data_IF_666124708862
#
_entry.id   IF_666124708862
#
_cell.length_a   1.000
_cell.length_b   1.000
_cell.length_c   1.000
_cell.angle_alpha   90.00
_cell.angle_beta   90.00
_cell.angle_gamma   90.00
#
_symmetry.space_group_name_H-M   'P 1'
#
loop_
_entity.id
_entity.type
_entity.pdbx_description
1 polymer ?
#
# COMPACT_ATOMS: atom_id res chain seq x y z
N UNK A 1 -17.62 -16.84 26.39
CA UNK A 1 -17.21 -15.80 25.07
C UNK A 1 -16.05 -15.23 24.97
N UNK A 2 -14.97 -16.18 25.07
CA UNK A 2 -13.69 -15.91 24.58
C UNK A 2 -13.08 -16.34 23.74
N UNK A 3 -12.80 -15.50 22.42
CA UNK A 3 -12.28 -15.63 21.52
C UNK A 3 -11.31 -14.36 21.15
N UNK A 4 -11.33 -13.37 22.11
CA UNK A 4 -10.80 -11.95 22.10
C UNK A 4 -8.88 -11.77 22.25
N UNK A 5 -8.69 -13.27 22.30
CA UNK A 5 -7.48 -13.30 23.11
C UNK A 5 -6.07 -13.84 21.98
N UNK A 6 -6.18 -14.19 20.98
CA UNK A 6 -5.57 -13.78 19.89
C UNK A 6 -5.47 -12.76 18.62
N UNK A 7 -4.25 -12.90 18.64
CA UNK A 7 -3.61 -11.62 17.41
C UNK A 7 -4.45 -11.90 16.06
N UNK A 8 -5.02 -10.73 16.02
CA UNK A 8 -5.37 -10.58 14.76
C UNK A 8 -4.72 -10.77 13.38
N UNK A 9 -4.04 -11.37 12.78
CA UNK A 9 -3.22 -11.93 11.56
C UNK A 9 -3.98 -11.87 9.60
N UNK A 10 -5.25 -10.99 10.42
CA UNK A 10 -5.55 -11.05 8.67
C UNK A 10 -5.52 -9.93 7.94
N UNK A 11 -5.42 -8.82 8.84
CA UNK A 11 -5.31 -7.85 8.39
C UNK A 11 -4.24 -7.91 7.14
N UNK A 12 -2.57 -7.85 8.04
CA UNK A 12 -1.76 -8.21 7.32
C UNK A 12 -1.70 -9.04 6.50
N UNK A 13 -2.75 -10.14 6.38
CA UNK A 13 -2.50 -11.13 4.81
C UNK A 13 -3.16 -10.38 3.81
N UNK A 14 -4.19 -9.58 4.02
CA UNK A 14 -5.48 -9.08 3.36
C UNK A 14 -4.26 -8.07 2.86
N UNK A 15 -3.45 -7.35 3.78
CA UNK A 15 -2.70 -6.11 3.16
C UNK A 15 -1.50 -6.99 2.46
N UNK A 16 -0.75 -7.82 2.45
CA UNK A 16 0.40 -8.22 1.43
C UNK A 16 -0.13 -8.83 0.17
N UNK A 17 -1.33 -9.83 0.28
CA UNK A 17 -2.09 -9.63 -1.11
C UNK A 17 -3.09 -8.59 -1.72
N UNK A 18 -2.60 -7.46 -1.50
CA UNK A 18 -3.24 -6.18 -2.05
C UNK A 18 -1.74 -5.67 -2.63
N UNK A 19 -0.85 -5.42 -1.89
CA UNK A 19 0.49 -5.18 -1.72
C UNK A 19 0.92 -5.95 -3.55
N UNK A 20 1.19 -7.30 -3.42
CA UNK A 20 1.18 -8.29 -4.14
C UNK A 20 0.95 -7.83 -5.50
N UNK A 21 -0.75 -7.59 -5.33
CA UNK A 21 -1.87 -7.86 -6.34
C UNK A 21 -0.97 -6.11 -7.48
N UNK A 22 -1.14 -5.29 -6.45
CA UNK A 22 -0.10 -3.37 -7.02
C UNK A 22 0.96 -4.45 -7.82
N UNK A 23 1.81 -4.59 -7.09
CA UNK A 23 3.06 -5.03 -7.42
C UNK A 23 3.13 -6.02 -8.76
N UNK A 24 1.99 -6.76 -8.77
CA UNK A 24 2.06 -7.36 -10.12
C UNK A 24 1.30 -6.91 -11.21
N UNK A 25 0.23 -5.92 -10.67
CA UNK A 25 -0.28 -4.67 -12.21
C UNK A 25 0.77 -4.47 -12.21
N UNK A 26 1.72 -3.47 -11.81
CA UNK A 26 2.68 -2.53 -11.94
C UNK A 26 3.90 -3.20 -12.61
N UNK A 27 4.00 -4.34 -12.49
CA UNK A 27 4.69 -5.57 -13.63
C UNK A 27 4.55 -5.68 -14.93
N UNK A 28 3.03 -5.65 -14.70
CA UNK A 28 3.10 -5.80 -16.40
C UNK A 28 2.68 -4.30 -17.10
N UNK A 29 2.67 -2.87 -16.55
CA UNK A 29 2.60 -2.04 -17.03
C UNK A 29 4.49 -1.80 -17.13
N UNK A 30 4.89 -2.48 -16.49
CA UNK A 30 6.59 -1.77 -16.64
C UNK A 30 7.15 -2.51 -17.78
N UNK A 31 6.73 -3.81 -18.52
CA UNK A 31 6.74 -4.87 -19.11
C UNK A 31 5.89 -4.03 -20.74
N UNK A 32 4.87 -3.24 -20.65
CA UNK A 32 4.49 -2.19 -21.80
C UNK A 32 5.38 -0.96 -21.95
N UNK A 33 6.03 -0.59 -20.69
CA UNK A 33 6.57 0.60 -21.00
C UNK A 33 5.72 2.21 -20.59
N UNK A 34 4.55 1.43 -19.86
CA UNK A 34 3.58 2.23 -19.42
C UNK A 34 3.08 2.89 -18.42
N UNK A 35 2.70 3.97 -18.39
CA UNK A 35 2.89 4.75 -16.87
C UNK A 35 1.01 4.04 -16.92
N UNK A 36 0.42 4.38 -15.46
CA UNK A 36 -0.50 4.72 -14.48
C UNK A 36 -0.93 3.25 -13.48
N UNK A 37 -1.99 3.50 -13.25
CA UNK A 37 -2.06 2.43 -12.05
C UNK A 37 -3.17 0.78 -12.56
N UNK A 38 -2.89 -0.06 -12.10
CA UNK A 38 -3.64 -1.27 -12.25
C UNK A 38 -5.15 -0.33 -11.96
N UNK A 39 -6.51 -1.16 -13.14
CA UNK A 39 -7.29 -0.25 -12.98
C UNK A 39 -7.72 0.91 -12.40
N UNK A 40 -6.76 1.80 -13.03
CA UNK A 40 -7.50 3.14 -13.55
C UNK A 40 -7.30 3.79 -14.41
N UNK A 41 -7.81 5.13 -14.35
CA UNK A 41 -7.62 5.94 -15.72
C UNK A 41 -6.28 5.40 -16.27
N UNK A 42 -6.61 5.79 -17.87
CA UNK A 42 -5.30 5.91 -18.84
C UNK A 42 -4.50 6.76 -18.72
N UNK A 43 -3.54 6.81 -18.60
CA UNK A 43 -2.76 7.68 -19.02
C UNK A 43 -2.21 7.97 -19.93
N UNK A 44 -2.04 9.89 -20.62
CA UNK A 44 -2.29 10.39 -21.89
C UNK A 44 -0.82 9.66 -22.53
N UNK A 45 -0.61 10.08 -23.82
CA UNK A 45 0.81 9.82 -24.13
C UNK A 45 1.58 10.89 -24.02
N UNK A 46 1.12 12.49 -24.08
CA UNK A 46 1.71 13.84 -23.44
C UNK A 46 2.19 13.60 -22.17
N UNK A 47 1.15 13.44 -21.39
CA UNK A 47 1.57 13.06 -19.56
C UNK A 47 2.83 12.28 -19.72
N UNK A 48 2.91 10.73 -19.98
CA UNK A 48 3.89 10.01 -19.92
C UNK A 48 5.18 10.65 -21.10
N UNK A 49 4.89 11.17 -22.09
CA UNK A 49 6.00 11.77 -22.43
C UNK A 49 6.85 12.87 -21.27
N UNK A 50 6.20 14.04 -21.01
CA UNK A 50 6.66 14.78 -19.82
C UNK A 50 6.50 14.05 -18.80
N UNK A 51 6.29 13.02 -18.18
CA UNK A 51 7.27 12.46 -17.07
C UNK A 51 8.26 11.98 -17.26
N UNK A 52 8.67 10.86 -18.59
CA UNK A 52 9.67 10.96 -19.15
C UNK A 52 10.71 12.06 -19.35
N UNK A 53 10.65 12.90 -19.79
CA UNK A 53 11.61 14.12 -19.69
C UNK A 53 12.09 14.59 -18.49
N UNK A 54 10.80 14.92 -17.29
CA UNK A 54 11.40 15.68 -16.43
C UNK A 54 11.69 14.77 -14.88
N UNK A 55 11.34 13.46 -15.15
CA UNK A 55 11.33 12.64 -13.79
C UNK A 55 12.22 11.14 -14.42
N UNK A 56 11.46 9.99 -15.08
CA UNK A 56 12.41 8.68 -15.15
C UNK A 56 11.54 8.11 -16.16
N UNK A 57 12.42 7.35 -17.13
CA UNK A 57 11.70 6.75 -17.65
C UNK A 57 10.25 5.62 -17.10
N UNK A 58 9.66 5.55 -17.58
CA UNK A 58 7.91 4.71 -17.51
C UNK A 58 8.32 3.94 -17.11
N UNK A 59 8.85 2.70 -17.58
CA UNK A 59 9.47 1.42 -17.06
C UNK A 59 10.12 1.10 -16.12
N UNK A 60 10.94 2.35 -15.67
CA UNK A 60 11.82 2.18 -14.39
C UNK A 60 10.88 2.98 -12.89
N UNK A 61 9.61 3.69 -13.27
CA UNK A 61 8.93 4.25 -12.39
C UNK A 61 7.82 2.84 -12.14
N UNK A 62 7.92 2.25 -12.93
CA UNK A 62 7.00 0.79 -12.76
C UNK A 62 7.77 -0.10 -12.17
N UNK A 63 8.88 -0.64 -11.95
CA UNK A 63 9.57 -1.42 -11.91
C UNK A 63 9.98 -1.12 -10.17
N UNK A 64 9.86 0.43 -9.70
CA UNK A 64 10.30 1.08 -8.40
C UNK A 64 8.87 1.04 -7.96
N UNK A 65 7.56 0.79 -8.32
CA UNK A 65 6.24 0.74 -8.31
C UNK A 65 5.76 -0.75 -7.48
N UNK A 66 6.91 -2.14 -8.43
CA UNK A 66 6.30 -3.15 -8.21
C UNK A 66 7.61 -3.55 -6.69
N UNK A 67 9.05 -2.94 -6.41
CA UNK A 67 9.85 -2.95 -5.31
C UNK A 67 9.00 -2.61 -4.34
N UNK A 68 8.70 -1.67 -3.92
CA UNK A 68 8.17 -1.13 -3.56
C UNK A 68 6.84 -1.81 -2.96
N UNK A 69 6.02 -2.49 -3.86
CA UNK A 69 4.45 -3.00 -3.54
C UNK A 69 5.10 -4.76 -2.90
N UNK A 70 6.42 -5.34 -3.21
CA UNK A 70 7.07 -6.48 -2.93
C UNK A 70 7.54 -6.35 -1.33
N UNK A 71 8.18 -4.99 -1.74
CA UNK A 71 8.49 -4.33 0.20
C UNK A 71 7.82 -4.64 1.02
N UNK A 72 6.35 -3.83 0.70
CA UNK A 72 5.04 -3.16 1.90
C UNK A 72 4.58 -4.67 1.83
N UNK A 73 4.64 -5.62 1.20
CA UNK A 73 4.17 -6.91 1.45
C UNK A 73 4.59 -7.96 2.53
N UNK A 74 6.33 -7.69 2.04
CA UNK A 74 7.15 -8.47 3.06
C UNK A 74 7.39 -7.64 4.99
N UNK A 75 6.99 -6.28 4.43
CA UNK A 75 6.88 -5.27 5.98
C UNK A 75 5.76 -6.20 6.87
N UNK A 76 4.40 -5.87 5.92
CA UNK A 76 3.15 -6.38 6.65
C UNK A 76 3.39 -7.37 7.24
N UNK A 77 4.10 -8.46 6.47
CA UNK A 77 4.30 -10.16 6.78
C UNK A 77 4.89 -10.14 8.06
N UNK A 78 5.94 -9.16 8.05
CA UNK A 78 7.14 -9.11 9.18
C UNK A 78 6.00 -9.21 10.68
N UNK A 79 5.41 -8.06 10.66
CA UNK A 79 4.14 -8.17 11.65
C UNK A 79 3.37 -8.68 12.71
N UNK A 80 3.49 -9.91 11.62
CA UNK A 80 2.86 -11.35 11.96
C UNK A 80 3.65 -12.42 12.10
N UNK A 81 5.00 -12.36 12.01
CA UNK A 81 5.78 -13.69 11.89
C UNK A 81 6.98 -13.50 13.50
N UNK A 82 7.28 -14.37 13.22
CA UNK A 82 8.20 -14.29 14.89
C UNK A 82 9.78 -13.67 14.00
N UNK A 83 10.04 -13.58 13.15
CA UNK A 83 11.30 -12.87 12.57
C UNK A 83 10.89 -11.36 13.18
N UNK A 84 9.75 -10.64 12.36
CA UNK A 84 9.45 -9.21 12.86
C UNK A 84 9.43 -8.77 14.29
N UNK A 85 9.10 -10.06 14.89
CA UNK A 85 9.10 -9.75 16.25
C UNK A 85 10.56 -9.03 17.22
N UNK A 86 11.40 -9.47 16.49
CA UNK A 86 12.86 -9.26 16.83
C UNK A 86 12.85 -7.75 16.68
N UNK A 87 12.10 -7.07 15.98
CA UNK A 87 12.78 -5.52 16.01
C UNK A 87 12.27 -5.01 16.71
N UNK A 88 12.78 -3.79 17.31
CA UNK A 88 12.60 -3.12 18.21
C UNK A 88 11.24 -2.31 17.99
N UNK A 89 10.52 -2.10 19.13
CA UNK A 89 8.83 -2.09 18.89
C UNK A 89 8.93 -0.76 18.00
N UNK A 90 9.18 0.21 18.69
CA UNK A 90 9.78 2.06 18.41
C UNK A 90 10.02 1.95 17.03
N UNK A 91 10.89 1.24 16.48
CA UNK A 91 11.43 1.44 15.04
C UNK A 91 10.82 0.76 14.09
N UNK A 92 9.37 -0.38 14.70
CA UNK A 92 8.74 -0.90 13.58
C UNK A 92 7.51 -0.32 13.68
N UNK A 93 7.07 0.44 14.64
CA UNK A 93 5.81 1.41 14.57
C UNK A 93 6.15 2.34 13.99
N UNK A 94 7.46 3.30 14.11
CA UNK A 94 8.00 4.00 12.89
C UNK A 94 7.55 3.90 11.22
N UNK A 95 8.29 2.76 11.02
CA UNK A 95 7.86 2.07 9.87
C UNK A 95 6.82 1.96 9.05
N UNK A 96 5.87 0.97 10.19
CA UNK A 96 4.96 1.38 10.10
C UNK A 96 3.74 2.30 9.75
N UNK A 97 4.14 3.84 10.71
CA UNK A 97 3.38 5.30 10.35
C UNK A 97 4.33 5.54 8.99
N UNK A 98 5.35 6.00 8.63
CA UNK A 98 6.13 6.23 7.18
C UNK A 98 5.03 5.24 6.11
N UNK A 99 5.23 4.27 6.28
CA UNK A 99 3.97 3.54 5.58
C UNK A 99 3.15 3.32 4.88
N UNK A 100 1.89 4.21 6.57
CA UNK A 100 0.72 4.11 6.25
C UNK A 100 0.93 5.91 5.90
N UNK A 101 1.49 6.82 6.11
CA UNK A 101 1.21 8.05 5.49
C UNK A 101 1.59 7.51 3.97
N UNK A 102 2.21 6.97 3.33
CA UNK A 102 2.57 6.39 1.83
C UNK A 102 1.22 5.66 1.24
N UNK A 103 0.51 4.52 1.93
CA UNK A 103 -0.59 4.29 1.98
C UNK A 103 -1.49 5.21 1.99
N UNK A 104 -1.90 6.15 2.70
CA UNK A 104 -2.55 7.31 2.91
C UNK A 104 -2.43 8.49 1.94
N UNK A 105 -1.62 8.83 1.08
CA UNK A 105 -1.13 9.78 0.22
C UNK A 105 -2.11 9.02 -1.50
N UNK A 106 -1.67 7.74 -1.34
CA UNK A 106 -2.31 6.86 -2.92
C UNK A 106 -3.27 6.90 -2.47
N UNK A 107 -4.05 6.36 -1.49
CA UNK A 107 -5.24 6.02 -1.41
C UNK A 107 -6.45 7.31 -0.97
N UNK A 108 -5.56 8.74 -0.95
CA UNK A 108 -6.07 10.04 -0.62
C UNK A 108 -6.57 10.63 -1.85
N UNK A 109 -5.86 10.25 -3.22
CA UNK A 109 -5.50 10.97 -4.31
C UNK A 109 -7.09 9.77 -4.90
N UNK A 110 -7.23 8.71 -4.63
CA UNK A 110 -8.09 7.82 -5.29
C UNK A 110 -9.05 8.52 -4.72
N UNK A 111 -9.83 8.95 -3.24
CA UNK A 111 -10.31 9.41 -2.32
C UNK A 111 -11.19 10.68 -3.21
N UNK A 112 -10.14 11.43 -3.21
CA UNK A 112 -10.39 12.86 -3.46
C UNK A 112 -10.93 13.10 -4.53
N UNK A 113 -9.80 12.13 -6.11
CA UNK A 113 -10.56 12.56 -7.28
C UNK A 113 -11.97 11.33 -7.76
N UNK A 114 -11.90 10.41 -6.73
CA UNK A 114 -13.19 9.43 -7.06
C UNK A 114 -14.76 10.09 -6.62
N UNK A 115 -14.50 11.02 -5.68
CA UNK A 115 -15.60 11.91 -4.54
C UNK A 115 -15.94 13.29 -4.95
N UNK A 116 -14.81 13.60 -5.31
CA UNK A 116 -15.02 15.01 -5.69
C UNK A 116 -14.91 15.58 -6.94
N UNK A 117 -14.11 14.90 -7.55
CA UNK A 117 -14.20 14.79 -9.50
C UNK A 117 -12.27 15.57 -9.98
N UNK A 118 -11.61 16.01 -8.52
CA UNK A 118 -10.31 16.99 -8.64
C UNK A 118 -9.32 16.02 -8.79
N UNK A 119 -8.82 15.37 -10.00
CA UNK A 119 -8.16 14.75 -10.67
C UNK A 119 -8.20 14.15 -11.76
N UNK A 120 -7.43 12.89 -12.06
CA UNK A 120 -7.29 12.21 -13.49
C UNK A 120 -8.16 11.46 -13.67
N UNK A 121 -10.03 11.30 -13.17
CA UNK A 121 -10.94 10.72 -13.77
C UNK A 121 -11.25 9.21 -12.96
N UNK A 122 -10.42 9.20 -11.52
CA UNK A 122 -10.95 8.18 -10.83
C UNK A 122 -12.27 7.86 -10.15
N UNK A 123 -12.46 7.09 -10.65
CA UNK A 123 -14.73 6.69 -10.06
C UNK A 123 -14.66 6.43 -8.81
N UNK A 124 -15.92 6.71 -8.41
CA UNK A 124 -16.15 6.56 -6.88
C UNK A 124 -15.80 5.81 -5.87
N UNK A 125 -16.08 4.20 -6.73
CA UNK A 125 -15.43 3.15 -6.32
C UNK A 125 -14.48 3.21 -5.92
N UNK A 126 -13.38 3.84 -6.45
CA UNK A 126 -12.03 3.98 -6.01
C UNK A 126 -11.90 4.18 -5.03
N UNK A 127 -12.64 6.04 -4.70
CA UNK A 127 -12.59 6.26 -3.78
C UNK A 127 -12.90 5.46 -2.15
N UNK A 128 -13.56 4.23 -2.40
CA UNK A 128 -14.49 3.56 -1.51
C UNK A 128 -13.43 2.54 -1.62
N UNK A 129 -12.34 2.10 -2.35
CA UNK A 129 -11.22 0.81 -2.24
C UNK A 129 -10.46 1.95 -1.67
N UNK A 130 -10.02 3.30 -1.56
CA UNK A 130 -9.25 4.24 -0.85
C UNK A 130 -9.66 4.21 0.35
N UNK A 131 -10.79 4.04 0.81
CA UNK A 131 -10.95 4.08 2.34
C UNK A 131 -10.95 3.36 2.70
N UNK A 132 -11.41 1.59 2.26
CA UNK A 132 -11.00 0.60 2.52
C UNK A 132 -9.57 0.13 2.89
N UNK A 133 -8.62 0.49 2.17
CA UNK A 133 -6.98 0.36 1.97
C UNK A 133 -6.60 1.11 3.34
N UNK A 134 -7.04 2.60 3.66
CA UNK A 134 -6.62 3.23 4.55
C UNK A 134 -6.79 2.30 5.65
N UNK A 135 -8.32 1.80 6.27
CA UNK A 135 -9.03 1.05 7.51
C UNK A 135 -8.19 0.20 7.31
N UNK A 136 -7.86 -0.70 6.58
CA UNK A 136 -7.03 -2.39 6.39
C UNK A 136 -5.43 -2.06 6.96
N UNK A 137 -5.03 -0.80 6.63
CA UNK A 137 -3.40 -0.59 7.39
C UNK A 137 -3.50 0.08 8.96
N UNK A 138 -4.73 0.74 8.98
CA UNK A 138 -4.95 1.27 10.79
C UNK A 138 -5.05 0.00 11.17
N UNK A 139 -5.64 -1.26 10.97
CA UNK A 139 -5.46 -2.20 11.42
C UNK A 139 -4.59 -3.25 11.49
N UNK A 140 -3.91 -3.69 10.32
CA UNK A 140 -2.25 -3.53 10.54
C UNK A 140 -1.79 -3.30 11.87
N UNK A 141 -1.41 -2.00 11.84
CA UNK A 141 -0.64 -1.47 12.79
C UNK A 141 -1.86 -1.66 14.27
N UNK A 142 -2.75 -1.45 14.34
CA UNK A 142 -3.39 -1.81 15.39
C UNK A 142 -3.33 -2.91 16.02
N UNK A 143 -2.98 -4.40 15.22
CA UNK A 143 -2.64 -5.71 15.36
C UNK A 143 -1.15 -5.58 15.87
N UNK A 144 -0.54 -5.15 15.05
CA UNK A 144 0.80 -5.11 15.32
C UNK A 144 1.06 -4.51 17.00
N UNK A 145 0.21 -3.24 17.27
CA UNK A 145 0.53 -2.50 18.42
C UNK A 145 -0.06 -3.37 19.72
N UNK A 146 -0.78 -3.60 19.27
CA UNK A 146 -2.00 -4.37 20.62
C UNK A 146 -0.93 -5.97 21.19
N UNK A 147 -0.59 -6.73 19.76
CA UNK A 147 0.12 -7.55 19.72
C UNK A 147 1.40 -7.92 20.87
N UNK A 148 2.65 -6.55 20.41
CA UNK A 148 3.88 -6.21 21.20
C UNK A 148 3.12 -5.90 22.54
N UNK A 149 2.19 -5.17 23.17
CA UNK A 149 2.09 -4.49 24.20
C UNK A 149 2.37 -5.46 25.81
N UNK A 150 1.84 -6.83 25.05
CA UNK A 150 1.52 -7.65 26.15
C UNK A 150 3.19 -8.46 26.55
N UNK A 151 4.06 -8.17 25.44
CA UNK A 151 5.28 -9.10 26.04
C UNK A 151 6.32 -8.16 26.57
N UNK A 152 6.38 -6.96 27.19
CA UNK A 152 6.57 -5.79 27.64
C UNK A 152 6.53 -5.04 28.81
N UNK A 153 5.72 -6.18 29.50
CA UNK A 153 5.88 -6.33 30.78
C UNK A 153 6.57 -7.87 31.34
#
# INVERSE_FOLDING_TARGET
MNDSARPRHWPAYTMALLFLAYAAGKALFALQARLGFPGGPPVSAAETERYARELMAPATAQWLAVASGVAGACLVLATVTSLGRRVPRALALLVLAAMFLAVAGGAGIMIVDGFVGVGIGWRWYHGVVGLVVIGLQVAVIRSYAMATRRNGD
#
